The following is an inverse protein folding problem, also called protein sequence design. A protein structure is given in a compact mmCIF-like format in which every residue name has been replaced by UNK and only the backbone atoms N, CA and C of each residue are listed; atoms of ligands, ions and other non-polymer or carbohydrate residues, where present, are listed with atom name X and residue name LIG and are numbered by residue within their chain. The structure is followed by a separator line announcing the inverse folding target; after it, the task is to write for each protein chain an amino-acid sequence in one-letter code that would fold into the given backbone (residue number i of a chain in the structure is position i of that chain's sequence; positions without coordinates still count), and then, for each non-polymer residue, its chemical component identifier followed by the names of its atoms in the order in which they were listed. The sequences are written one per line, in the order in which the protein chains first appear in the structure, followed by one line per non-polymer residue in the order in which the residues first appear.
data_IF_061108790221
#
_entry.id   IF_061108790221
#
_cell.length_a   1.000
_cell.length_b   1.000
_cell.length_c   1.000
_cell.angle_alpha   90.00
_cell.angle_beta   90.00
_cell.angle_gamma   90.00
#
_symmetry.space_group_name_H-M   'P 1'
#
loop_
_entity.id
_entity.type
_entity.pdbx_description
1 polymer ?
#
# COMPACT_ATOMS: atom_id res chain seq x y z
N UNK A 1 -11.68 -5.35 -1.33
CA UNK A 1 -12.53 -6.04 -2.02
C UNK A 1 -11.16 -7.70 -2.76
N UNK A 2 -11.68 -8.24 -2.96
CA UNK A 2 -10.89 -9.63 -3.47
C UNK A 2 -10.22 -9.56 -4.80
N UNK A 3 -9.48 -10.69 -4.74
CA UNK A 3 -8.70 -10.55 -6.22
C UNK A 3 -8.97 -10.41 -7.07
N UNK A 4 -10.35 -11.26 -7.31
CA UNK A 4 -11.38 -11.32 -8.79
C UNK A 4 -11.99 -10.41 -8.99
N UNK A 5 -11.97 -9.32 -7.70
CA UNK A 5 -12.28 -8.02 -8.55
C UNK A 5 -11.41 -7.41 -9.21
N UNK A 6 -10.02 -6.78 -8.74
CA UNK A 6 -8.74 -6.37 -9.14
C UNK A 6 -8.65 -7.15 -10.57
N UNK A 7 -8.35 -8.78 -10.70
CA UNK A 7 -8.11 -9.15 -12.03
C UNK A 7 -8.82 -8.79 -13.37
N UNK A 8 -10.54 -8.07 -12.92
CA UNK A 8 -11.41 -7.40 -13.79
C UNK A 8 -10.66 -6.40 -14.70
N UNK A 9 -11.40 -5.96 -15.89
CA UNK A 9 -11.04 -4.68 -16.51
C UNK A 9 -11.50 -3.56 -15.77
N UNK A 10 -12.58 -3.41 -15.07
CA UNK A 10 -12.97 -2.39 -14.28
C UNK A 10 -12.05 -2.13 -12.89
N UNK A 11 -11.69 -3.36 -12.38
CA UNK A 11 -10.21 -3.25 -11.23
C UNK A 11 -9.12 -2.41 -11.87
N UNK A 12 -8.71 -3.39 -12.99
CA UNK A 12 -7.51 -2.71 -13.52
C UNK A 12 -7.25 -1.31 -13.85
N UNK A 13 -8.62 -0.92 -14.75
CA UNK A 13 -9.01 0.38 -14.44
C UNK A 13 -8.79 1.42 -13.73
N UNK A 14 -9.32 0.89 -12.21
CA UNK A 14 -9.02 1.57 -11.08
C UNK A 14 -7.88 1.85 -10.62
N UNK A 15 -6.90 0.75 -10.76
CA UNK A 15 -5.95 0.43 -10.15
C UNK A 15 -4.80 1.57 -10.96
N UNK A 16 -4.90 1.78 -12.38
CA UNK A 16 -4.78 2.77 -13.62
C UNK A 16 -5.12 4.17 -13.34
N UNK A 17 -6.27 4.61 -12.94
CA UNK A 17 -6.14 5.43 -12.40
C UNK A 17 -6.18 6.45 -11.07
N UNK A 18 -6.44 5.72 -10.27
CA UNK A 18 -6.69 6.11 -8.99
C UNK A 18 -5.05 5.61 -8.33
N UNK A 19 -4.10 4.77 -8.49
CA UNK A 19 -3.22 4.41 -7.72
C UNK A 19 -2.30 4.94 -8.16
N UNK A 20 -0.88 5.57 -7.64
CA UNK A 20 0.12 5.96 -8.27
C UNK A 20 0.95 4.99 -8.91
N UNK A 21 0.97 3.97 -8.01
CA UNK A 21 2.33 2.66 -8.52
C UNK A 21 1.28 1.58 -9.71
N UNK A 22 0.37 2.16 -9.94
CA UNK A 22 -0.76 1.26 -10.89
C UNK A 22 -1.18 -0.08 -10.69
N UNK A 23 -0.89 -0.50 -9.76
CA UNK A 23 -1.02 -1.93 -9.34
C UNK A 23 -1.63 -1.96 -8.23
N UNK A 24 -1.81 -3.19 -7.70
CA UNK A 24 -2.13 -3.52 -6.86
C UNK A 24 -0.67 -3.81 -5.57
N UNK A 25 -1.21 -4.02 -4.51
CA UNK A 25 0.20 -4.31 -3.82
C UNK A 25 0.21 -5.50 -3.70
N UNK A 26 1.48 -6.05 -2.92
CA UNK A 26 1.47 -7.71 -2.51
C UNK A 26 1.77 -7.69 -1.02
N UNK A 27 1.64 -9.09 -0.56
CA UNK A 27 2.11 -8.99 0.79
C UNK A 27 3.40 -8.99 1.49
N UNK A 28 4.10 -9.68 0.93
CA UNK A 28 5.53 -9.19 1.42
C UNK A 28 5.77 -7.66 1.38
N UNK A 29 5.35 -6.92 0.71
CA UNK A 29 5.94 -5.50 0.67
C UNK A 29 5.31 -4.80 2.02
N UNK A 30 4.42 -5.46 3.04
CA UNK A 30 4.21 -4.83 4.27
C UNK A 30 5.19 -5.49 5.70
N UNK A 31 6.25 -6.61 4.80
CA UNK A 31 7.01 -7.03 5.73
C UNK A 31 8.33 -6.10 6.16
N UNK A 32 8.95 -4.76 5.27
CA UNK A 32 9.73 -3.85 5.57
C UNK A 32 9.54 -2.77 6.81
N UNK A 33 7.92 -2.66 6.52
CA UNK A 33 7.48 -1.52 7.11
C UNK A 33 7.00 -2.15 8.43
N UNK A 34 6.73 -3.34 8.82
CA UNK A 34 6.56 -4.38 10.05
C UNK A 34 7.39 -4.52 10.67
N UNK A 35 8.77 -4.82 10.81
CA UNK A 35 9.96 -4.71 10.85
C UNK A 35 10.55 -3.96 11.27
N UNK A 36 9.98 -2.45 10.41
CA UNK A 36 10.90 -0.88 11.07
C UNK A 36 10.08 -1.08 12.34
N UNK A 37 8.99 -1.10 12.20
CA UNK A 37 7.62 -0.43 13.69
C UNK A 37 8.07 -1.28 14.97
N UNK A 38 8.14 -2.88 14.58
CA UNK A 38 8.50 -3.74 15.53
C UNK A 38 9.76 -4.08 16.04
N UNK A 39 10.61 -3.83 15.46
CA UNK A 39 11.86 -4.19 15.71
C UNK A 39 12.63 -2.80 16.54
N UNK A 40 13.91 -3.06 16.89
CA UNK A 40 15.26 -1.90 17.31
C UNK A 40 14.94 -0.75 16.20
N UNK A 41 14.63 -1.16 15.24
CA UNK A 41 15.22 -0.19 13.89
C UNK A 41 13.87 1.09 14.23
N UNK A 42 12.45 0.85 14.77
CA UNK A 42 11.40 1.82 15.50
C UNK A 42 11.70 2.40 16.69
N UNK A 43 12.64 1.96 17.51
CA UNK A 43 12.80 2.36 18.63
C UNK A 43 12.21 3.37 19.67
N UNK A 44 12.28 4.88 18.91
CA UNK A 44 11.55 6.31 19.18
C UNK A 44 10.82 6.37 18.27
N UNK A 45 9.74 6.02 17.56
CA UNK A 45 8.53 5.48 16.67
C UNK A 45 7.48 5.54 17.76
N UNK A 46 7.01 6.65 18.07
CA UNK A 46 5.75 6.54 18.52
C UNK A 46 4.47 7.27 17.79
N UNK A 47 2.97 7.34 17.68
CA UNK A 47 2.69 7.67 17.70
C UNK A 47 2.08 8.26 15.67
N UNK A 48 2.58 7.16 15.25
CA UNK A 48 3.30 7.42 13.73
C UNK A 48 2.17 6.71 13.04
N UNK A 49 1.88 7.33 11.42
CA UNK A 49 0.97 6.47 11.06
C UNK A 49 1.92 6.20 9.74
N UNK A 50 2.29 4.79 9.49
CA UNK A 50 3.05 5.04 7.90
C UNK A 50 2.13 4.53 7.18
N UNK A 51 1.47 5.01 5.88
CA UNK A 51 0.75 4.57 4.57
C UNK A 51 1.91 3.93 3.47
N UNK A 52 1.54 2.92 3.55
CA UNK A 52 2.04 1.26 2.81
C UNK A 52 0.91 1.22 1.41
N UNK A 53 0.40 2.15 0.77
CA UNK A 53 -0.36 2.04 -0.28
C UNK A 53 -0.28 2.43 -1.53
N UNK A 54 0.83 2.29 -2.02
CA UNK A 54 1.56 2.54 -3.12
C UNK A 54 1.20 4.23 -3.89
N UNK A 55 0.96 4.60 -2.76
CA UNK A 55 0.72 6.41 -2.95
C UNK A 55 -0.92 6.91 -2.70
N UNK A 56 -1.67 6.14 -3.29
CA UNK A 56 -3.48 6.34 -2.99
C UNK A 56 -3.42 7.35 -2.16
N UNK A 57 -2.85 7.35 -0.69
CA UNK A 57 -3.87 8.62 0.30
C UNK A 57 -3.56 10.09 -0.02
N UNK A 58 -2.85 9.78 -0.62
CA UNK A 58 -1.67 11.55 -0.77
C UNK A 58 -2.02 11.64 -2.59
N UNK A 59 -2.68 10.78 -3.76
CA UNK A 59 -2.44 10.78 -4.73
C UNK A 59 -3.47 12.03 -5.44
N UNK A 60 -3.08 12.76 -6.23
CA UNK A 60 -4.16 13.98 -6.77
C UNK A 60 -4.29 13.50 -8.17
N UNK A 61 -4.32 12.36 -8.73
CA UNK A 61 -5.04 11.74 -9.61
C UNK A 61 -6.31 11.32 -9.73
#
# INVERSE_FOLDING_TARGET
MNEAVFNSEKGQAYLRSNVPMRRLGNLHELEGPFLLLASAAGAFMTGSVLAVDGGHLVSPL
#
